data_IF_180485096563
#
_entry.id   IF_180485096563
#
_cell.length_a   1.000
_cell.length_b   1.000
_cell.length_c   1.000
_cell.angle_alpha   90.00
_cell.angle_beta   90.00
_cell.angle_gamma   90.00
#
_symmetry.space_group_name_H-M   'P 1'
#
loop_
_entity.id
_entity.type
_entity.pdbx_description
1 polymer ?
#
# COMPACT_ATOMS: atom_id res chain seq x y z
N UNK A 1 11.79 -6.85 -58.82
CA UNK A 1 11.88 -5.53 -57.87
C UNK A 1 10.28 -5.96 -56.97
N UNK A 2 10.43 -5.48 -56.25
CA UNK A 2 9.42 -5.80 -54.67
C UNK A 2 8.18 -4.94 -55.35
N UNK A 3 6.94 -5.18 -55.96
CA UNK A 3 5.89 -3.97 -56.47
C UNK A 3 5.45 -3.32 -54.60
N UNK A 4 5.79 -2.01 -54.76
CA UNK A 4 5.30 -1.54 -53.48
C UNK A 4 4.19 -0.87 -54.04
N UNK A 5 3.06 -2.18 -53.44
CA UNK A 5 1.64 -1.40 -53.69
C UNK A 5 1.50 -0.77 -52.18
N UNK A 6 0.92 0.25 -52.78
CA UNK A 6 0.35 1.40 -51.86
C UNK A 6 -0.83 1.17 -51.08
N UNK A 7 -0.68 1.41 -49.76
CA UNK A 7 -1.62 1.27 -48.72
C UNK A 7 -2.61 1.58 -49.07
N UNK A 8 -4.11 0.42 -49.19
CA UNK A 8 -5.62 0.84 -48.89
C UNK A 8 -5.65 1.77 -48.14
N UNK A 9 -7.22 2.46 -48.37
CA UNK A 9 -7.86 3.15 -46.91
C UNK A 9 -8.26 2.39 -46.08
N UNK A 10 -8.81 0.80 -46.59
CA UNK A 10 -9.04 0.53 -45.40
C UNK A 10 -8.28 -0.45 -44.82
N UNK A 11 -7.08 -0.74 -45.14
CA UNK A 11 -6.03 -1.20 -44.71
C UNK A 11 -5.02 -0.61 -43.55
N UNK A 12 -5.62 0.32 -43.77
CA UNK A 12 -4.74 2.12 -42.86
C UNK A 12 -6.37 2.39 -41.79
N UNK A 13 -7.03 1.77 -42.10
CA UNK A 13 -8.26 2.01 -41.22
C UNK A 13 -8.32 0.90 -40.39
N UNK A 14 -8.19 -0.25 -40.64
CA UNK A 14 -8.03 -1.31 -39.62
C UNK A 14 -6.83 -0.94 -39.60
N UNK A 15 -5.35 -0.99 -39.56
CA UNK A 15 -4.30 -0.69 -38.82
C UNK A 15 -4.55 0.13 -37.60
N UNK A 16 -4.96 1.23 -37.43
CA UNK A 16 -5.30 2.65 -36.99
C UNK A 16 -6.32 1.83 -36.17
N UNK A 17 -7.29 1.05 -36.42
CA UNK A 17 -8.36 0.74 -35.38
C UNK A 17 -7.76 -0.39 -34.26
N UNK A 18 -7.17 -1.54 -35.03
CA UNK A 18 -6.55 -2.17 -34.08
C UNK A 18 -5.31 -1.53 -32.97
N UNK A 19 -4.55 -0.82 -33.34
CA UNK A 19 -3.50 0.26 -32.78
C UNK A 19 -4.39 0.47 -31.50
N UNK A 20 -5.64 1.21 -32.34
CA UNK A 20 -6.36 1.99 -31.05
C UNK A 20 -6.78 0.97 -30.41
N UNK A 21 -7.38 0.03 -29.95
CA UNK A 21 -7.82 -1.21 -29.25
C UNK A 21 -6.60 -1.48 -28.80
N UNK A 22 -5.65 -1.87 -29.51
CA UNK A 22 -4.11 -2.10 -28.17
C UNK A 22 -4.04 -1.44 -27.14
N UNK A 23 -3.89 -0.13 -27.64
CA UNK A 23 -3.04 1.36 -26.69
C UNK A 23 -4.40 1.35 -25.54
N UNK A 24 -5.61 0.81 -26.11
CA UNK A 24 -7.02 1.13 -24.95
C UNK A 24 -6.52 0.26 -23.84
N UNK A 25 -6.67 -0.80 -24.40
CA UNK A 25 -6.48 -2.09 -23.93
C UNK A 25 -5.30 -2.04 -22.92
N UNK A 26 -3.86 -1.39 -23.18
CA UNK A 26 -3.01 -1.95 -22.74
C UNK A 26 -3.08 -0.49 -21.19
N UNK A 27 -3.58 0.53 -22.34
CA UNK A 27 -3.71 2.23 -20.54
C UNK A 27 -4.38 1.34 -19.60
N UNK A 28 -5.59 0.92 -20.12
CA UNK A 28 -6.64 0.31 -18.88
C UNK A 28 -6.45 -0.94 -17.89
N UNK A 29 -5.17 -1.71 -18.59
CA UNK A 29 -4.60 -2.68 -17.80
C UNK A 29 -3.73 -1.78 -17.00
N UNK A 30 -2.89 -1.07 -16.89
CA UNK A 30 -1.85 -0.09 -16.89
C UNK A 30 -2.77 0.35 -15.22
N UNK A 31 -3.81 1.08 -15.74
CA UNK A 31 -4.92 2.01 -14.86
C UNK A 31 -5.19 0.95 -13.58
N UNK A 32 -5.66 -0.38 -14.22
CA UNK A 32 -6.08 -1.20 -13.46
C UNK A 32 -4.93 -1.58 -12.16
N UNK A 33 -3.79 -1.93 -12.83
CA UNK A 33 -2.67 -2.77 -12.03
C UNK A 33 -2.41 -1.29 -10.95
N UNK A 34 -2.07 -0.11 -11.05
CA UNK A 34 -2.08 1.16 -10.35
C UNK A 34 -3.23 1.16 -9.04
N UNK A 35 -4.11 0.95 -9.95
CA UNK A 35 -5.15 0.80 -8.82
C UNK A 35 -5.42 -0.40 -7.54
N UNK A 36 -5.01 -1.54 -7.74
CA UNK A 36 -4.85 -2.66 -7.22
C UNK A 36 -3.10 -2.05 -6.02
N UNK A 37 -2.10 -1.91 -6.70
CA UNK A 37 -0.93 -1.01 -5.91
C UNK A 37 -1.44 -0.14 -4.68
N UNK A 38 -2.14 0.88 -5.47
CA UNK A 38 -2.76 2.14 -4.86
C UNK A 38 -3.16 1.72 -3.44
N UNK A 39 -3.99 0.44 -3.13
CA UNK A 39 -5.13 -0.20 -2.33
C UNK A 39 -3.73 -0.60 -1.27
N UNK A 40 -2.79 -1.70 -2.08
CA UNK A 40 -1.73 -2.23 -1.18
C UNK A 40 -0.92 -1.77 -0.37
N UNK A 41 -0.68 0.09 -0.82
CA UNK A 41 -0.30 0.68 -0.18
C UNK A 41 -0.75 1.70 0.68
N UNK A 42 -2.05 1.79 0.70
CA UNK A 42 -2.52 2.40 1.73
C UNK A 42 -2.52 1.71 3.07
N UNK A 43 -2.13 0.49 3.04
CA UNK A 43 -2.03 -0.84 4.13
C UNK A 43 -0.70 0.05 4.94
N UNK A 44 -0.06 -0.56 4.04
CA UNK A 44 1.67 -0.43 4.47
C UNK A 44 2.05 0.71 5.13
N UNK A 45 1.00 2.36 4.35
CA UNK A 45 0.97 3.37 5.67
C UNK A 45 0.52 3.29 6.65
N UNK A 46 -0.13 2.57 6.88
CA UNK A 46 -1.00 2.28 8.18
C UNK A 46 -0.01 1.74 9.28
N UNK A 47 0.51 0.79 7.94
CA UNK A 47 1.67 -0.22 9.59
C UNK A 47 2.43 1.07 9.38
N UNK A 48 2.93 1.75 8.67
CA UNK A 48 4.49 2.77 8.89
C UNK A 48 3.78 3.80 9.91
N UNK A 49 2.99 4.35 9.72
CA UNK A 49 1.84 4.75 11.27
C UNK A 49 1.93 4.49 12.37
N UNK A 50 1.49 3.13 12.51
CA UNK A 50 1.48 2.30 13.80
C UNK A 50 3.14 2.14 14.24
N UNK A 51 3.67 2.04 12.82
CA UNK A 51 5.29 1.59 13.79
C UNK A 51 5.63 3.24 14.54
N UNK A 52 5.87 4.27 14.10
CA UNK A 52 6.11 5.52 14.19
C UNK A 52 5.19 5.94 15.25
N UNK A 53 4.14 5.35 16.03
CA UNK A 53 3.63 5.79 16.82
C UNK A 53 4.20 4.57 18.09
N UNK A 54 4.63 2.96 17.85
CA UNK A 54 5.47 3.17 19.10
C UNK A 54 7.00 3.45 19.37
N UNK A 55 7.39 4.32 18.19
CA UNK A 55 8.85 5.05 18.60
C UNK A 55 8.19 6.20 19.39
N UNK A 56 7.08 7.03 19.40
CA UNK A 56 6.53 8.04 20.34
C UNK A 56 6.23 8.99 19.20
N UNK A 57 6.56 9.05 17.87
CA UNK A 57 6.02 9.74 16.71
C UNK A 57 4.33 9.92 16.43
N UNK A 58 3.52 11.12 16.50
CA UNK A 58 2.46 11.14 15.77
C UNK A 58 2.65 11.67 14.64
N UNK A 59 1.60 11.11 13.62
CA UNK A 59 1.50 11.75 12.26
C UNK A 59 0.01 12.45 12.21
N UNK A 60 0.86 13.33 11.22
CA UNK A 60 -0.83 14.11 11.15
C UNK A 60 -1.91 13.33 10.11
N UNK A 61 -3.08 13.72 10.60
CA UNK A 61 -4.49 13.48 9.81
C UNK A 61 -4.42 11.86 9.77
N UNK A 62 -3.87 11.40 10.83
CA UNK A 62 -4.67 9.71 11.44
C UNK A 62 -4.33 9.52 12.79
N UNK A 63 -5.21 9.02 13.42
CA UNK A 63 -5.65 8.85 14.75
C UNK A 63 -4.70 7.67 14.99
N UNK A 64 -4.30 7.48 16.41
CA UNK A 64 -3.66 6.61 16.71
C UNK A 64 -3.36 6.74 18.15
N UNK A 65 -3.71 5.43 18.47
CA UNK A 65 -3.87 4.69 19.99
C UNK A 65 -2.93 3.87 20.55
N UNK A 66 -1.65 4.47 21.80
CA UNK A 66 -1.23 3.54 22.36
C UNK A 66 -1.13 2.94 23.56
N UNK A 67 -1.52 1.74 23.48
CA UNK A 67 -1.56 0.61 24.94
C UNK A 67 -0.88 0.47 25.28
N UNK A 68 -0.32 0.45 26.64
CA UNK A 68 0.60 -0.28 27.42
C UNK A 68 0.03 -1.41 28.21
N UNK A 69 0.32 -2.58 28.23
CA UNK A 69 -0.74 -3.59 29.01
C UNK A 69 0.91 -4.20 29.07
N UNK A 70 0.71 -4.91 30.23
CA UNK A 70 1.79 -6.07 30.91
C UNK A 70 1.72 -7.14 30.57
N UNK A 71 2.45 -7.40 30.10
CA UNK A 71 3.19 -8.78 29.58
C UNK A 71 4.22 -9.76 30.39
N UNK A 72 4.37 -11.06 29.31
CA UNK A 72 4.66 -12.40 31.15
C UNK A 72 6.21 -11.60 30.86
N UNK A 73 6.70 -12.28 32.40
CA UNK A 73 8.14 -12.04 32.62
C UNK A 73 8.83 -10.75 32.69
N UNK A 74 8.30 -9.14 33.29
CA UNK A 74 8.49 -8.10 33.32
C UNK A 74 9.12 -7.31 32.13
N UNK A 75 8.17 -7.83 30.70
CA UNK A 75 8.02 -7.58 29.86
C UNK A 75 6.20 -6.46 29.64
N UNK A 76 6.60 -4.86 28.72
CA UNK A 76 5.18 -4.51 28.45
C UNK A 76 5.30 -4.47 27.02
N UNK A 77 3.67 -5.28 27.10
CA UNK A 77 3.30 -5.22 25.43
C UNK A 77 3.19 -3.66 24.92
N UNK A 78 3.76 -3.00 23.97
CA UNK A 78 3.07 -1.80 23.39
C UNK A 78 2.40 -1.95 22.05
N UNK A 79 0.97 -2.04 22.38
CA UNK A 79 -0.12 -1.94 21.58
C UNK A 79 -0.01 -0.61 20.56
N UNK A 80 0.45 -0.43 19.35
CA UNK A 80 -0.52 0.32 18.73
C UNK A 80 -1.47 0.47 17.80
N UNK A 81 -2.24 1.02 17.60
CA UNK A 81 -3.06 1.42 16.36
C UNK A 81 -3.05 2.67 15.76
N UNK A 82 -2.78 2.36 14.59
CA UNK A 82 -3.62 3.31 13.29
C UNK A 82 -4.50 3.42 12.80
N UNK A 83 -5.56 4.27 12.30
CA UNK A 83 -6.80 4.46 12.20
C UNK A 83 -7.26 5.66 11.37
N UNK A 84 -7.79 5.56 10.09
CA UNK A 84 -7.94 6.90 8.92
C UNK A 84 -9.23 6.14 8.53
N UNK A 85 -10.17 7.49 8.32
CA UNK A 85 -11.41 7.94 7.99
C UNK A 85 -11.08 6.72 6.70
N UNK A 86 -11.86 6.06 5.87
CA UNK A 86 -11.58 5.48 5.07
C UNK A 86 -10.95 4.34 4.92
N UNK A 87 -9.96 3.70 5.39
CA UNK A 87 -8.88 2.79 5.92
C UNK A 87 -9.56 1.70 6.87
N UNK A 88 -9.00 0.69 6.98
CA UNK A 88 -9.27 -0.88 7.66
C UNK A 88 -7.98 -0.36 8.77
N UNK A 89 -8.23 -0.08 10.32
CA UNK A 89 -7.77 -0.11 11.31
C UNK A 89 -6.40 -1.16 11.59
N UNK A 90 -5.30 -0.77 12.01
CA UNK A 90 -4.28 -1.49 11.51
C UNK A 90 -3.83 -1.37 13.27
N UNK A 91 -3.60 -2.97 13.87
CA UNK A 91 -3.11 -2.88 15.17
C UNK A 91 -1.69 -3.67 15.41
N UNK A 92 -0.71 -3.13 15.85
CA UNK A 92 0.63 -3.24 15.93
C UNK A 92 1.31 -3.64 17.19
N UNK A 93 1.25 -4.94 17.50
CA UNK A 93 1.78 -5.12 19.12
C UNK A 93 3.53 -5.33 19.25
N UNK A 94 3.98 -4.42 20.09
CA UNK A 94 5.64 -4.92 20.36
C UNK A 94 5.92 -5.20 21.66
N UNK A 95 6.75 -6.14 21.71
CA UNK A 95 6.93 -6.79 23.35
C UNK A 95 8.62 -5.36 23.28
N UNK A 96 8.09 -4.95 24.61
CA UNK A 96 9.62 -4.27 24.91
C UNK A 96 9.73 -4.43 26.42
N UNK A 97 11.02 -5.17 26.91
CA UNK A 97 11.08 -5.82 27.88
C UNK A 97 12.99 -5.00 28.36
N UNK A 98 12.43 -4.30 29.36
CA UNK A 98 13.51 -3.45 29.99
C UNK A 98 14.31 -4.62 30.92
N UNK A 99 15.28 -5.08 30.49
CA UNK A 99 16.14 -5.48 31.27
C UNK A 99 16.91 -5.12 32.38
N UNK A 100 16.38 -3.87 33.00
CA UNK A 100 16.50 -3.44 34.28
C UNK A 100 15.30 -4.29 35.39
N UNK A 101 14.59 -4.78 34.85
CA UNK A 101 13.62 -5.19 35.88
C UNK A 101 14.58 -6.75 36.62
N UNK A 102 14.90 -6.26 38.11
CA UNK A 102 15.11 -7.46 38.85
C UNK A 102 14.70 -8.53 39.11
N UNK A 103 15.07 -10.09 38.48
CA UNK A 103 14.73 -11.10 38.64
C UNK A 103 14.87 -11.40 40.18
N UNK A 104 13.89 -11.02 41.25
CA UNK A 104 13.68 -11.63 42.23
C UNK A 104 13.37 -13.38 42.51
#
# INVERSE_FOLDING_TARGET
MPDERGFSIVEMLLALLLFAISLTALLHYQQMLAAGFYQQWQQREAWRVAALRLQGQESEGWQTSLHKLPAVEGCLLWRATAFRSGLSPVTLDQLRCDNSVPHR
#
